data_IF_693627637943
#
_entry.id   IF_693627637943
#
_cell.length_a   1.000
_cell.length_b   1.000
_cell.length_c   1.000
_cell.angle_alpha   90.00
_cell.angle_beta   90.00
_cell.angle_gamma   90.00
#
_symmetry.space_group_name_H-M   'P 1'
#
loop_
_entity.id
_entity.type
_entity.pdbx_description
1 polymer ?
#
# COMPACT_ATOMS: atom_id res chain seq x y z
N UNK A 1 32.89 39.81 -28.99
CA UNK A 1 31.75 40.14 -29.09
C UNK A 1 31.38 41.20 -27.65
N UNK A 2 31.20 42.77 -27.80
CA UNK A 2 30.50 42.94 -26.89
C UNK A 2 29.06 42.46 -26.52
N UNK A 3 28.48 42.32 -25.69
CA UNK A 3 27.47 42.12 -25.69
C UNK A 3 26.70 43.05 -23.85
N UNK A 4 25.60 44.06 -24.30
CA UNK A 4 25.38 44.51 -23.74
C UNK A 4 24.73 44.36 -22.30
N UNK A 5 25.13 44.99 -21.49
CA UNK A 5 24.20 45.21 -19.99
C UNK A 5 22.91 45.43 -20.58
N UNK A 6 21.59 45.08 -20.44
CA UNK A 6 20.42 45.62 -20.67
C UNK A 6 19.89 45.14 -18.88
N UNK A 7 19.74 46.52 -18.54
CA UNK A 7 18.80 46.37 -17.13
C UNK A 7 17.25 46.27 -17.46
N UNK A 8 16.79 45.25 -17.85
CA UNK A 8 15.50 45.00 -17.46
C UNK A 8 14.99 44.37 -16.61
N UNK A 9 14.37 45.56 -16.08
CA UNK A 9 13.29 44.88 -14.67
C UNK A 9 12.62 43.62 -15.23
N UNK A 10 13.12 42.26 -14.39
CA UNK A 10 12.48 41.40 -14.62
C UNK A 10 10.89 41.22 -13.62
N UNK A 11 9.92 41.17 -14.15
CA UNK A 11 8.65 40.83 -13.42
C UNK A 11 9.22 39.62 -12.26
N UNK A 12 9.01 40.09 -11.19
CA UNK A 12 8.89 38.53 -10.21
C UNK A 12 7.64 38.32 -10.88
N UNK A 13 8.09 37.27 -11.63
CA UNK A 13 6.75 35.90 -11.46
C UNK A 13 6.97 35.02 -10.12
N UNK A 14 6.53 35.44 -9.58
CA UNK A 14 6.59 34.00 -8.41
C UNK A 14 6.64 33.21 -8.98
N UNK A 15 7.38 32.42 -8.85
CA UNK A 15 7.71 30.70 -8.77
C UNK A 15 6.57 30.27 -7.69
N UNK A 16 5.36 30.58 -8.14
CA UNK A 16 4.78 29.48 -7.46
C UNK A 16 5.38 28.07 -7.74
N UNK A 17 6.32 27.43 -6.95
CA UNK A 17 6.36 26.00 -6.92
C UNK A 17 5.17 25.38 -6.65
N UNK A 18 4.95 24.49 -7.60
CA UNK A 18 3.87 23.56 -7.72
C UNK A 18 4.48 23.13 -6.60
N UNK A 19 3.60 22.44 -5.63
CA UNK A 19 3.70 21.44 -4.68
C UNK A 19 3.58 20.35 -5.14
N UNK A 20 4.16 19.79 -5.40
CA UNK A 20 4.21 18.26 -6.39
C UNK A 20 3.16 17.13 -5.39
N UNK A 21 1.92 17.24 -5.65
CA UNK A 21 0.87 16.42 -5.21
C UNK A 21 1.01 14.93 -5.22
N UNK A 22 2.14 14.59 -4.14
CA UNK A 22 2.73 13.41 -3.79
C UNK A 22 2.22 12.64 -2.99
N UNK A 23 0.89 12.77 -2.51
CA UNK A 23 0.65 13.24 -1.44
C UNK A 23 -0.72 12.92 -0.91
N UNK A 24 -1.74 12.26 -1.40
CA UNK A 24 -3.13 12.11 -1.17
C UNK A 24 -3.39 10.33 -1.57
N UNK A 25 -2.42 9.80 -2.11
CA UNK A 25 -2.29 8.32 -2.30
C UNK A 25 -1.15 7.22 -1.62
N UNK A 26 0.13 7.96 -0.99
CA UNK A 26 0.83 7.74 -0.19
C UNK A 26 0.88 7.29 1.24
N UNK A 27 1.22 6.16 1.74
CA UNK A 27 1.65 6.19 3.22
C UNK A 27 2.54 5.19 3.55
N UNK A 28 2.41 5.55 4.87
CA UNK A 28 3.43 4.35 5.53
C UNK A 28 2.99 3.09 5.95
N UNK A 29 3.29 1.81 6.37
CA UNK A 29 2.52 1.45 7.35
C UNK A 29 2.68 0.89 8.50
N UNK A 30 3.50 1.82 9.31
CA UNK A 30 3.70 2.54 10.71
C UNK A 30 2.56 2.42 11.61
N UNK A 31 1.89 3.55 10.78
CA UNK A 31 0.73 4.64 11.14
C UNK A 31 -0.17 3.66 10.86
N UNK A 32 -0.87 2.33 10.00
CA UNK A 32 -1.87 1.64 9.90
C UNK A 32 -1.96 0.56 11.12
N UNK A 33 -3.37 0.80 11.21
CA UNK A 33 -4.05 0.12 12.74
C UNK A 33 -4.18 -1.04 12.28
N UNK A 34 -5.10 -1.23 10.70
CA UNK A 34 -6.22 -2.32 10.88
C UNK A 34 -5.76 -2.59 8.86
N UNK A 35 -6.04 -3.22 8.58
CA UNK A 35 -6.39 -3.68 7.01
C UNK A 35 -7.78 -4.64 7.16
N UNK A 36 -8.36 -4.23 6.18
CA UNK A 36 -9.77 -4.76 6.21
C UNK A 36 -10.06 -5.54 4.67
N UNK A 37 -9.54 -6.79 4.55
CA UNK A 37 -9.82 -7.09 3.19
C UNK A 37 -10.73 -7.93 2.61
N UNK A 38 -11.38 -8.28 1.61
CA UNK A 38 -12.51 -8.55 1.16
C UNK A 38 -12.86 -9.38 -0.12
N UNK A 39 -13.58 -10.46 -0.13
CA UNK A 39 -13.48 -11.46 -1.32
C UNK A 39 -13.93 -10.96 -2.75
N UNK A 40 -13.36 -11.38 -3.55
CA UNK A 40 -14.23 -10.65 -4.91
C UNK A 40 -13.77 -8.99 -4.90
N UNK A 41 -12.89 -8.46 -4.29
CA UNK A 41 -12.43 -6.85 -4.61
C UNK A 41 -10.83 -6.99 -4.87
N UNK A 42 -10.74 -6.14 -5.82
CA UNK A 42 -9.38 -5.96 -5.97
C UNK A 42 -8.78 -4.59 -5.54
N UNK A 43 -7.00 -5.00 -5.13
CA UNK A 43 -6.75 -3.89 -4.70
C UNK A 43 -6.80 -2.88 -5.67
N UNK A 44 -5.85 -1.53 -5.41
CA UNK A 44 -5.72 -0.20 -5.97
C UNK A 44 -4.53 -0.30 -6.46
N UNK A 45 -4.25 0.29 -7.51
CA UNK A 45 -2.88 -0.35 -8.09
C UNK A 45 -2.28 1.14 -8.87
N UNK A 46 -1.06 1.21 -8.92
CA UNK A 46 -0.25 2.30 -9.64
C UNK A 46 0.12 1.66 -10.91
N UNK A 47 1.28 1.28 -10.27
CA UNK A 47 3.00 0.75 -11.70
C UNK A 47 2.25 -0.50 -12.08
N UNK A 48 2.01 -1.40 -11.24
CA UNK A 48 1.50 -2.70 -11.38
C UNK A 48 0.10 -3.10 -11.50
N UNK A 49 -0.27 -4.06 -12.05
CA UNK A 49 -1.84 -4.29 -12.25
C UNK A 49 -2.82 -4.85 -10.94
N UNK A 50 -3.82 -4.57 -11.09
CA UNK A 50 -4.69 -4.82 -9.65
C UNK A 50 -4.57 -5.90 -9.68
N UNK A 51 -4.72 -6.39 -8.38
CA UNK A 51 -4.32 -8.33 -7.86
C UNK A 51 -5.77 -8.33 -7.09
N UNK A 52 -6.62 -9.48 -6.55
CA UNK A 52 -7.46 -9.46 -5.66
C UNK A 52 -7.09 -9.32 -4.05
N UNK A 53 -7.58 -8.58 -3.50
CA UNK A 53 -7.11 -8.01 -2.07
C UNK A 53 -6.98 -9.89 -1.33
N UNK A 54 -7.61 -10.93 -1.39
CA UNK A 54 -7.37 -12.20 -0.81
C UNK A 54 -7.11 -13.27 -1.52
N UNK A 55 -6.04 -13.82 -1.07
CA UNK A 55 -5.99 -15.31 -2.68
C UNK A 55 -5.84 -16.19 -1.88
N UNK A 56 -6.40 -17.15 -1.25
CA UNK A 56 -5.85 -18.70 -0.78
C UNK A 56 -4.52 -19.32 -1.40
N UNK A 57 -3.62 -19.36 -0.41
CA UNK A 57 -1.97 -19.99 -0.90
C UNK A 57 -1.56 -21.55 -0.61
N UNK A 58 -2.56 -22.07 0.07
CA UNK A 58 -3.09 -23.17 0.41
C UNK A 58 -3.31 -24.26 -0.60
N UNK A 59 -3.43 -25.43 -0.44
CA UNK A 59 -3.40 -26.53 -1.06
C UNK A 59 -4.69 -26.22 -2.08
N UNK A 60 -5.24 -26.53 -3.42
CA UNK A 60 -6.14 -26.13 -3.94
C UNK A 60 -7.64 -27.05 -3.11
N UNK A 61 -7.23 -28.07 -2.72
CA UNK A 61 -8.33 -28.76 -2.18
C UNK A 61 -9.03 -28.34 -1.01
N UNK A 62 -8.12 -27.57 0.03
CA UNK A 62 -8.24 -26.44 1.17
C UNK A 62 -9.48 -25.65 0.61
N UNK A 63 -8.22 -24.48 -0.11
CA UNK A 63 -8.83 -23.92 -0.72
C UNK A 63 -10.51 -23.64 -1.11
N UNK A 64 -11.22 -24.48 -1.80
CA UNK A 64 -12.17 -25.27 -2.37
C UNK A 64 -13.01 -25.41 -1.04
N UNK A 65 -12.84 -25.64 0.08
CA UNK A 65 -13.57 -26.07 1.20
C UNK A 65 -14.45 -24.67 1.78
N UNK A 66 -13.76 -23.30 1.61
CA UNK A 66 -14.18 -22.66 2.19
C UNK A 66 -13.55 -20.73 1.29
N UNK A 67 -14.86 -20.28 1.41
CA UNK A 67 -14.34 -18.82 1.06
C UNK A 67 -14.40 -17.51 2.31
N UNK A 68 -13.02 -16.91 2.29
CA UNK A 68 -13.42 -15.74 3.50
C UNK A 68 -13.95 -15.07 2.45
N UNK A 69 -14.57 -14.49 3.55
CA UNK A 69 -15.50 -12.66 2.53
C UNK A 69 -14.82 -12.04 3.30
N UNK A 70 -14.17 -12.12 4.46
CA UNK A 70 -13.15 -11.00 4.89
C UNK A 70 -12.78 -10.89 6.17
N UNK A 71 -11.42 -10.39 5.64
CA UNK A 71 -10.10 -10.49 6.31
C UNK A 71 -9.55 -9.77 7.37
N UNK A 72 -9.10 -9.06 8.53
CA UNK A 72 -9.30 -8.12 9.15
C UNK A 72 -7.66 -8.52 9.66
N UNK A 73 -6.70 -7.62 9.67
CA UNK A 73 -5.54 -7.52 10.01
C UNK A 73 -5.43 -6.49 11.04
N UNK A 74 -4.55 -6.52 11.79
CA UNK A 74 -3.92 -5.77 13.17
C UNK A 74 -2.61 -5.70 13.10
N UNK A 75 -2.08 -4.50 13.34
CA UNK A 75 -0.84 -4.05 13.26
C UNK A 75 -0.50 -4.42 14.51
N UNK A 76 0.70 -5.44 15.05
CA UNK A 76 1.40 -5.53 16.39
C UNK A 76 2.63 -4.99 16.87
N UNK A 77 2.81 -3.96 16.35
CA UNK A 77 4.13 -3.22 15.90
C UNK A 77 4.89 -3.65 14.87
N UNK A 78 6.43 -3.14 14.70
CA UNK A 78 7.27 -3.59 14.17
C UNK A 78 8.45 -4.45 14.41
N UNK A 79 8.95 -5.37 13.63
CA UNK A 79 9.95 -6.27 13.91
C UNK A 79 11.40 -5.34 13.98
N UNK A 80 12.28 -5.63 12.94
CA UNK A 80 13.63 -4.98 12.28
C UNK A 80 13.54 -3.62 11.86
N UNK A 81 12.56 -3.06 11.33
CA UNK A 81 12.41 -1.59 10.60
C UNK A 81 11.07 -1.12 10.79
N UNK A 82 10.90 0.18 11.01
CA UNK A 82 9.31 1.08 11.26
C UNK A 82 8.56 -0.11 10.55
N UNK A 83 8.61 0.09 9.31
CA UNK A 83 8.22 -0.45 7.98
C UNK A 83 7.66 -1.68 8.07
N UNK A 84 8.33 -2.82 9.01
CA UNK A 84 8.44 -4.19 8.63
C UNK A 84 7.33 -4.67 9.67
N UNK A 85 5.97 -4.05 9.89
CA UNK A 85 5.07 -4.62 10.37
C UNK A 85 4.56 -6.49 10.43
N UNK A 86 4.38 -6.23 11.95
CA UNK A 86 3.63 -7.50 12.17
C UNK A 86 2.26 -7.68 12.00
N UNK A 87 1.94 -8.59 11.02
CA UNK A 87 0.00 -8.45 11.52
C UNK A 87 -0.23 -9.58 11.98
N UNK A 88 -1.11 -9.73 12.74
CA UNK A 88 -2.54 -10.50 13.59
C UNK A 88 -3.73 -10.27 12.67
N UNK A 89 -3.66 -11.49 11.69
CA UNK A 89 -4.76 -11.40 11.09
C UNK A 89 -5.83 -12.24 11.83
N UNK A 90 -7.45 -12.04 11.22
CA UNK A 90 -8.39 -13.02 11.81
C UNK A 90 -9.88 -12.96 10.67
N UNK A 91 -10.24 -14.53 10.97
CA UNK A 91 -11.36 -14.16 9.55
C UNK A 91 -12.58 -15.16 10.67
N UNK A 92 -13.71 -15.26 9.82
CA UNK A 92 -14.81 -15.66 10.15
C UNK A 92 -14.45 -17.63 9.80
N UNK A 93 -14.23 -18.56 10.11
CA UNK A 93 -14.40 -19.57 9.85
C UNK A 93 -14.91 -21.04 9.97
N UNK A 94 -15.41 -21.85 9.59
CA UNK A 94 -15.84 -23.19 9.99
C UNK A 94 -15.35 -24.08 11.02
N UNK A 95 -15.54 -24.76 12.14
CA UNK A 95 -15.00 -25.19 13.10
C UNK A 95 -13.69 -25.66 12.76
N UNK A 96 -13.56 -27.19 11.58
CA UNK A 96 -13.06 -27.46 11.01
C UNK A 96 -11.66 -26.59 10.29
N UNK A 97 -11.66 -25.64 9.99
CA UNK A 97 -10.50 -24.94 9.41
C UNK A 97 -10.23 -23.92 10.19
N UNK A 98 -8.49 -23.52 10.03
CA UNK A 98 -8.09 -22.60 10.81
C UNK A 98 -7.22 -21.56 9.80
N UNK A 99 -6.90 -20.54 10.29
CA UNK A 99 -5.68 -19.71 9.46
C UNK A 99 -4.66 -20.28 9.93
N UNK A 100 -3.94 -20.98 8.45
CA UNK A 100 -2.19 -21.03 8.61
C UNK A 100 -1.42 -19.09 8.37
N UNK A 101 -0.65 -19.94 8.14
CA UNK A 101 0.20 -18.36 7.91
C UNK A 101 -0.25 -17.16 6.95
N UNK A 102 -0.46 -15.79 7.43
CA UNK A 102 -1.02 -14.98 6.24
C UNK A 102 0.19 -14.34 6.55
N UNK A 103 0.57 -13.56 4.76
CA UNK A 103 1.32 -12.61 4.45
C UNK A 103 0.50 -11.75 4.32
N UNK A 104 1.17 -10.12 4.19
CA UNK A 104 0.56 -8.92 3.74
C UNK A 104 1.82 -8.41 3.04
N UNK A 105 1.11 -7.51 1.94
CA UNK A 105 2.21 -7.18 0.56
C UNK A 105 1.32 -6.34 0.30
N UNK A 106 1.69 -5.09 0.10
CA UNK A 106 1.47 -4.06 -0.55
C UNK A 106 2.43 -3.45 -1.51
N UNK A 107 1.94 -2.40 -2.51
CA UNK A 107 2.69 -2.48 -3.44
C UNK A 107 3.23 -0.80 -2.95
N UNK A 108 4.84 -0.29 -3.23
CA UNK A 108 5.22 0.21 -2.77
C UNK A 108 5.30 1.50 -4.26
N UNK A 109 4.90 2.85 -3.78
CA UNK A 109 4.33 3.83 -4.11
C UNK A 109 5.11 4.28 -5.37
N UNK A 110 6.72 4.80 -5.05
CA UNK A 110 7.48 4.85 -6.46
C UNK A 110 8.75 3.53 -6.86
N UNK A 111 8.52 3.01 -5.80
CA UNK A 111 9.41 1.79 -6.16
C UNK A 111 9.48 0.54 -5.28
N UNK A 112 9.27 -0.75 -5.13
CA UNK A 112 9.69 -1.70 -4.17
C UNK A 112 10.09 -1.20 -3.05
N UNK A 113 10.99 -0.60 -3.30
CA UNK A 113 12.03 -0.29 -1.71
C UNK A 113 11.47 0.99 -1.23
N UNK A 114 10.62 1.53 -1.54
CA UNK A 114 9.79 2.79 -1.50
C UNK A 114 8.91 2.73 0.27
N UNK A 115 9.67 3.23 1.57
CA UNK A 115 8.93 3.23 2.72
C UNK A 115 7.20 3.21 2.60
N UNK A 116 7.09 4.46 1.79
CA UNK A 116 5.74 4.89 1.35
C UNK A 116 5.21 3.69 0.34
N UNK A 117 3.87 3.61 0.70
CA UNK A 117 2.71 2.18 0.42
C UNK A 117 1.84 3.53 -0.64
N UNK A 118 1.20 2.46 -1.78
CA UNK A 118 0.09 3.06 -2.44
C UNK A 118 -1.19 2.73 -1.84
N UNK A 119 -2.16 3.87 -1.02
CA UNK A 119 -3.26 3.94 -0.25
C UNK A 119 -4.17 2.95 -1.09
N UNK A 120 -4.73 1.52 0.11
CA UNK A 120 -5.33 0.63 -0.96
C UNK A 120 -4.78 -0.83 -2.00
N UNK A 121 -3.73 -0.76 -1.89
CA UNK A 121 -2.61 -1.21 -2.63
C UNK A 121 -2.17 -3.18 -1.53
#
# INVERSE_FOLDING_TARGET
MCQLLFLHLIPIASAFGGFSSRAQNATRLSPVKVLTLRAGQETTHGRVPSIPQLTCTSHPSICVLHTIDTLRCTNQGSSYSPEDIEWSCTATLPTTLQLGSTDVICEGYSSPEDPYVLKGS
#
